data_IF_331087390758
#
_entry.id   IF_331087390758
#
_cell.length_a   1.000
_cell.length_b   1.000
_cell.length_c   1.000
_cell.angle_alpha   90.00
_cell.angle_beta   90.00
_cell.angle_gamma   90.00
#
_symmetry.space_group_name_H-M   'P 1'
#
loop_
_entity.id
_entity.type
_entity.pdbx_description
1 polymer ?
#
# COMPACT_ATOMS: atom_id res chain seq x y z
N UNK A 1 -8.30 3.12 -26.35
CA UNK A 1 -6.61 2.56 -25.38
C UNK A 1 -6.36 1.07 -24.76
N UNK A 2 -4.88 0.12 -25.50
CA UNK A 2 -5.32 -0.68 -25.23
C UNK A 2 -5.18 -0.93 -23.13
N UNK A 3 -5.94 -1.65 -22.81
CA UNK A 3 -5.97 -2.16 -21.26
C UNK A 3 -4.18 -2.47 -21.04
N UNK A 4 -4.21 -2.43 -19.71
CA UNK A 4 -2.67 -3.07 -19.03
C UNK A 4 -2.13 -4.54 -19.04
N UNK A 5 -3.86 -5.17 -19.27
CA UNK A 5 -3.85 -6.71 -19.19
C UNK A 5 -4.05 -6.86 -20.82
N UNK A 6 -3.92 -6.48 -22.08
CA UNK A 6 -3.98 -6.78 -23.13
C UNK A 6 -2.46 -6.45 -23.64
N UNK A 7 -1.84 -5.48 -23.17
CA UNK A 7 -0.41 -4.91 -23.69
C UNK A 7 0.48 -6.05 -23.06
N UNK A 8 0.38 -6.33 -21.87
CA UNK A 8 1.14 -7.65 -21.30
C UNK A 8 1.00 -9.14 -21.76
N UNK A 9 -0.27 -9.09 -22.53
CA UNK A 9 -0.69 -10.46 -23.45
C UNK A 9 0.39 -10.46 -24.57
N UNK A 10 0.16 -9.23 -24.86
CA UNK A 10 0.39 -9.31 -26.83
C UNK A 10 2.38 -9.22 -26.08
N UNK A 11 3.01 -8.69 -24.93
CA UNK A 11 4.12 -8.93 -24.50
C UNK A 11 4.31 -10.29 -24.60
N UNK A 12 3.93 -11.07 -23.42
CA UNK A 12 4.04 -12.44 -23.20
C UNK A 12 3.83 -13.60 -24.57
N UNK A 13 3.07 -12.95 -25.36
CA UNK A 13 3.05 -13.38 -26.84
C UNK A 13 4.40 -13.52 -27.43
N UNK A 14 4.54 -12.70 -27.64
CA UNK A 14 6.02 -12.10 -28.00
C UNK A 14 7.61 -13.12 -27.70
N UNK A 15 7.66 -13.01 -26.72
CA UNK A 15 8.26 -13.87 -25.81
C UNK A 15 8.32 -15.48 -26.35
N UNK A 16 6.61 -15.55 -25.81
CA UNK A 16 6.66 -16.93 -26.42
C UNK A 16 7.02 -17.34 -28.20
N UNK A 17 6.71 -16.71 -29.27
CA UNK A 17 7.22 -16.68 -30.42
C UNK A 17 8.73 -16.45 -30.55
N UNK A 18 9.99 -15.90 -29.37
CA UNK A 18 10.81 -15.84 -29.50
C UNK A 18 11.45 -17.50 -28.79
N UNK A 19 10.93 -18.34 -28.45
CA UNK A 19 11.48 -19.68 -28.03
C UNK A 19 11.66 -19.46 -26.42
N UNK A 20 10.82 -18.76 -25.69
CA UNK A 20 11.36 -18.11 -24.60
C UNK A 20 10.40 -19.10 -23.52
N UNK A 21 11.12 -19.30 -22.19
CA UNK A 21 10.48 -19.83 -21.14
C UNK A 21 9.23 -18.62 -20.28
N UNK A 22 8.52 -18.58 -21.44
CA UNK A 22 7.16 -17.93 -20.47
C UNK A 22 6.61 -17.93 -19.25
N UNK A 23 6.62 -19.29 -18.78
CA UNK A 23 5.89 -19.28 -17.27
C UNK A 23 7.23 -18.89 -16.25
N UNK A 24 7.97 -19.19 -16.78
CA UNK A 24 9.37 -18.53 -15.42
C UNK A 24 9.47 -17.04 -15.81
N UNK A 25 9.42 -16.75 -16.60
CA UNK A 25 9.26 -15.18 -17.10
C UNK A 25 8.70 -14.39 -16.21
N UNK A 26 6.62 -14.69 -16.58
CA UNK A 26 6.39 -14.25 -15.86
C UNK A 26 6.30 -14.76 -14.20
N UNK A 27 6.58 -15.87 -13.51
CA UNK A 27 6.95 -15.66 -12.07
C UNK A 27 8.06 -14.86 -11.54
N UNK A 28 8.96 -14.54 -12.06
CA UNK A 28 9.91 -13.94 -12.10
C UNK A 28 9.96 -12.42 -12.20
N UNK A 29 8.79 -11.90 -12.73
CA UNK A 29 8.67 -10.77 -13.27
C UNK A 29 7.19 -9.91 -11.92
N UNK A 30 6.54 -11.01 -12.20
CA UNK A 30 5.36 -10.88 -10.85
C UNK A 30 5.99 -10.69 -9.79
N UNK A 31 6.79 -11.61 -9.69
CA UNK A 31 7.94 -11.77 -8.11
C UNK A 31 8.43 -10.26 -7.64
N UNK A 32 9.17 -9.94 -8.67
CA UNK A 32 10.44 -8.42 -8.71
C UNK A 32 8.95 -7.27 -8.77
N UNK A 33 8.03 -7.36 -9.27
CA UNK A 33 7.31 -6.04 -9.36
C UNK A 33 6.12 -6.17 -7.96
N UNK A 34 5.99 -7.04 -7.58
CA UNK A 34 5.03 -7.19 -6.03
C UNK A 34 6.15 -6.73 -4.85
N UNK A 35 7.29 -6.76 -5.06
CA UNK A 35 8.66 -6.59 -4.33
C UNK A 35 8.90 -4.88 -4.14
N UNK A 36 8.73 -4.00 -5.07
CA UNK A 36 8.94 -3.24 -5.62
C UNK A 36 7.08 -2.21 -5.06
N UNK A 37 6.10 -2.92 -5.48
CA UNK A 37 5.09 -2.58 -4.97
C UNK A 37 4.93 -2.33 -3.16
N UNK A 38 5.20 -3.87 -2.85
CA UNK A 38 5.23 -3.48 -1.41
C UNK A 38 6.51 -2.39 -0.73
N UNK A 39 7.72 -2.17 -1.72
CA UNK A 39 8.53 -1.02 -1.34
C UNK A 39 7.47 0.15 -0.99
N UNK A 40 6.94 0.63 -2.57
CA UNK A 40 6.08 1.57 -2.74
C UNK A 40 5.16 2.11 -1.65
N UNK A 41 4.37 0.93 -1.29
CA UNK A 41 3.38 0.73 -0.32
C UNK A 41 3.66 1.27 1.28
N UNK A 42 4.82 0.68 1.67
CA UNK A 42 5.77 1.35 2.67
C UNK A 42 6.45 2.34 2.93
N UNK A 43 6.97 3.04 2.00
CA UNK A 43 7.49 4.08 1.47
C UNK A 43 6.50 5.62 1.86
N UNK A 44 5.13 5.29 1.21
CA UNK A 44 3.76 6.34 1.13
C UNK A 44 3.06 6.07 2.49
N UNK A 45 3.77 5.11 3.43
CA UNK A 45 2.93 4.65 4.67
C UNK A 45 3.18 5.23 5.75
N UNK A 46 2.14 6.70 6.37
CA UNK A 46 2.96 7.47 7.78
C UNK A 46 3.15 6.99 8.98
N UNK A 47 3.90 7.07 9.55
CA UNK A 47 4.99 8.64 9.55
C UNK A 47 6.22 8.31 8.37
N UNK A 48 6.21 8.62 7.29
CA UNK A 48 6.59 8.72 6.46
C UNK A 48 8.21 9.83 6.31
N UNK A 49 7.82 11.39 7.23
CA UNK A 49 8.35 12.51 7.06
C UNK A 49 9.20 12.35 8.52
N UNK A 50 9.63 11.06 9.28
CA UNK A 50 10.58 11.11 10.68
C UNK A 50 9.63 12.17 11.35
N UNK A 51 8.88 12.29 11.30
CA UNK A 51 7.60 13.13 12.76
C UNK A 51 6.89 12.37 13.03
N UNK A 52 8.01 11.54 14.33
CA UNK A 52 7.21 10.76 14.72
C UNK A 52 6.87 11.50 16.20
N UNK A 53 5.24 11.67 16.68
CA UNK A 53 4.42 13.15 17.28
C UNK A 53 4.09 11.87 18.54
N UNK A 54 5.01 11.80 19.41
CA UNK A 54 4.77 11.02 20.83
C UNK A 54 4.56 9.75 21.12
N UNK A 55 4.75 9.43 22.54
CA UNK A 55 4.51 8.18 23.66
C UNK A 55 3.50 7.02 22.80
N UNK A 56 2.90 7.37 22.37
CA UNK A 56 1.53 6.89 22.01
C UNK A 56 1.12 7.01 20.59
N UNK A 57 1.66 7.36 20.09
CA UNK A 57 1.74 7.27 18.09
C UNK A 57 2.46 6.35 17.71
N UNK A 58 1.72 5.42 17.50
CA UNK A 58 2.02 4.22 16.26
C UNK A 58 3.39 3.96 15.95
N UNK A 59 4.07 3.03 16.24
CA UNK A 59 5.21 2.27 15.53
C UNK A 59 4.94 2.09 14.56
N UNK A 60 5.86 1.54 13.94
CA UNK A 60 5.92 1.56 12.17
C UNK A 60 5.20 0.20 11.67
N UNK A 61 4.48 -0.66 12.56
CA UNK A 61 3.45 -1.17 12.20
C UNK A 61 2.97 -1.82 11.04
N UNK A 62 2.12 -0.51 11.06
CA UNK A 62 1.35 -0.55 9.70
C UNK A 62 2.29 -0.67 8.40
N UNK A 63 3.50 0.44 8.16
CA UNK A 63 4.50 0.01 7.14
C UNK A 63 5.38 -1.18 7.06
N UNK A 64 5.32 -1.93 8.40
CA UNK A 64 6.01 -3.47 8.18
C UNK A 64 5.10 -4.32 7.83
N UNK A 65 3.59 -4.44 7.94
CA UNK A 65 2.63 -4.86 7.41
C UNK A 65 2.25 -5.19 5.96
N UNK A 66 3.26 -4.29 5.01
CA UNK A 66 2.93 -4.29 3.88
C UNK A 66 4.29 -5.34 3.66
N UNK A 67 5.56 -5.72 4.10
CA UNK A 67 6.13 -6.48 3.80
C UNK A 67 5.48 -7.84 4.60
N UNK A 68 5.19 -7.90 5.99
CA UNK A 68 4.97 -9.29 6.47
C UNK A 68 3.50 -9.75 6.01
N UNK A 69 2.59 -9.19 5.29
CA UNK A 69 0.75 -10.02 5.19
C UNK A 69 0.71 -9.58 3.54
N UNK A 70 2.26 -9.75 2.45
CA UNK A 70 2.26 -9.75 1.40
C UNK A 70 2.25 -10.98 1.10
N UNK A 71 2.31 -11.51 -0.34
CA UNK A 71 2.80 -12.44 -0.99
C UNK A 71 3.53 -12.31 -2.15
N UNK A 72 5.02 -11.92 -1.90
CA UNK A 72 5.47 -11.85 -2.83
C UNK A 72 6.08 -12.73 -3.98
N UNK A 73 6.55 -14.03 -3.19
CA UNK A 73 6.40 -15.33 -4.32
C UNK A 73 5.36 -15.81 -4.76
N UNK A 74 5.56 -16.29 -5.89
CA UNK A 74 3.90 -16.02 -6.86
C UNK A 74 3.43 -17.71 -6.12
N UNK A 75 2.47 -17.64 -6.80
CA UNK A 75 1.54 -18.90 -6.17
C UNK A 75 0.68 -19.26 -7.44
N UNK A 76 1.09 -20.33 -7.74
CA UNK A 76 0.06 -20.90 -9.14
C UNK A 76 -1.21 -21.57 -9.09
N UNK A 77 -1.75 -21.53 -9.46
CA UNK A 77 -3.35 -21.59 -8.50
C UNK A 77 -4.12 -20.77 -10.49
N UNK A 78 -4.83 -21.93 -10.28
CA UNK A 78 -5.40 -22.26 -11.84
C UNK A 78 -5.04 -21.84 -13.01
N UNK A 79 -3.77 -22.51 -13.74
CA UNK A 79 -3.18 -21.54 -14.55
C UNK A 79 -2.65 -19.99 -14.30
N UNK A 80 -3.11 -19.36 -13.46
CA UNK A 80 -2.66 -18.24 -12.77
C UNK A 80 -0.95 -18.12 -12.36
N UNK A 81 -0.18 -17.36 -12.06
CA UNK A 81 0.92 -16.60 -11.12
C UNK A 81 0.08 -15.46 -10.81
N UNK A 82 0.35 -15.91 -9.12
CA UNK A 82 -1.11 -14.71 -8.38
C UNK A 82 0.44 -14.31 -7.58
N UNK A 83 0.32 -13.09 -7.09
CA UNK A 83 0.82 -12.40 -5.77
C UNK A 83 -0.02 -11.10 -4.97
N UNK A 84 0.02 -11.40 -3.55
CA UNK A 84 -0.43 -10.00 -3.10
C UNK A 84 0.13 -9.40 -3.06
N UNK A 85 -0.60 -8.02 -2.57
CA UNK A 85 -0.14 -6.91 -1.86
C UNK A 85 -1.48 -6.76 -1.04
N UNK A 86 -0.67 -6.49 0.06
CA UNK A 86 -1.51 -6.94 1.54
C UNK A 86 -1.20 -5.82 2.64
N UNK A 87 -2.00 -5.22 3.57
CA UNK A 87 -2.13 -5.23 4.35
C UNK A 87 -3.11 -5.12 5.76
N UNK A 88 -3.09 -6.34 6.47
CA UNK A 88 -4.19 -6.93 7.83
C UNK A 88 -4.52 -6.20 9.00
N UNK A 89 -3.63 -4.95 8.49
CA UNK A 89 -3.85 -3.86 10.24
C UNK A 89 -5.62 -3.52 9.99
N UNK A 90 -6.46 -3.38 10.85
CA UNK A 90 -7.69 -3.34 11.39
C UNK A 90 -8.01 -1.53 10.85
N UNK A 91 -6.92 -0.87 10.92
CA UNK A 91 -6.96 0.54 10.59
C UNK A 91 -6.35 1.01 9.41
N UNK A 92 -5.92 -0.43 8.29
CA UNK A 92 -5.34 0.53 7.29
C UNK A 92 -6.05 1.22 5.97
N UNK A 93 -7.66 0.60 6.14
CA UNK A 93 -8.23 1.42 5.28
C UNK A 93 -8.79 2.65 5.72
N UNK A 94 -8.64 3.23 6.42
CA UNK A 94 -8.99 4.69 7.57
C UNK A 94 -8.12 5.16 6.88
N UNK A 95 -6.50 4.49 6.81
CA UNK A 95 -5.61 5.16 6.32
C UNK A 95 -5.58 5.36 5.02
N UNK A 96 -5.88 4.62 4.04
CA UNK A 96 -5.48 4.51 2.76
C UNK A 96 -6.81 5.11 2.12
N UNK A 97 -7.81 5.14 2.10
CA UNK A 97 -9.01 5.32 1.48
C UNK A 97 -9.63 6.85 2.58
N UNK A 98 -9.50 6.94 3.48
CA UNK A 98 -9.47 8.04 4.89
C UNK A 98 -11.20 7.78 5.12
N UNK A 99 -11.26 8.71 5.67
CA UNK A 99 -12.91 8.74 6.32
C UNK A 99 -13.35 9.78 6.98
N UNK A 100 -14.64 9.54 7.03
CA UNK A 100 -15.62 10.81 7.56
C UNK A 100 -14.76 10.92 9.74
N UNK A 101 -15.38 11.84 10.17
CA UNK A 101 -14.78 11.89 11.63
C UNK A 101 -15.82 12.84 12.08
N UNK A 102 -16.74 12.27 13.01
CA UNK A 102 -18.16 12.74 13.50
C UNK A 102 -17.37 13.59 14.88
N UNK A 103 -17.82 14.79 15.02
CA UNK A 103 -17.73 15.57 16.13
C UNK A 103 -18.65 15.20 17.11
N UNK A 104 -17.79 14.97 18.27
CA UNK A 104 -18.57 14.83 19.81
C UNK A 104 -17.54 15.42 20.61
N UNK A 105 -18.26 15.34 21.63
CA UNK A 105 -18.46 16.11 23.10
C UNK A 105 -17.46 15.05 23.89
N UNK A 106 -16.69 15.15 24.66
CA UNK A 106 -15.65 14.35 25.74
C UNK A 106 -16.09 14.89 27.06
N UNK A 107 -16.97 14.59 27.44
CA UNK A 107 -16.45 14.97 29.16
C UNK A 107 -15.41 14.80 29.95
N UNK A 108 -14.94 15.56 30.55
CA UNK A 108 -13.81 15.90 31.73
C UNK A 108 -12.70 15.33 30.84
N UNK A 109 -12.24 15.41 29.35
CA UNK A 109 -11.48 16.20 27.69
C UNK A 109 -10.83 16.89 28.42
N UNK A 110 -9.43 17.95 28.67
CA UNK A 110 -9.06 18.68 29.15
C UNK A 110 -7.67 18.96 28.32
N UNK A 111 -7.15 20.67 28.19
CA UNK A 111 -5.71 20.71 27.44
C UNK A 111 -4.65 20.83 28.67
N UNK A 112 -4.35 20.24 28.58
CA UNK A 112 -3.08 20.38 30.12
C UNK A 112 -1.62 20.76 29.37
N UNK A 113 -1.19 21.71 29.26
CA UNK A 113 0.25 22.43 28.33
C UNK A 113 -0.19 21.96 26.78
N UNK A 114 0.92 21.37 25.89
CA UNK A 114 0.94 20.39 24.55
C UNK A 114 0.25 19.19 25.15
N UNK A 115 -0.12 18.62 26.20
CA UNK A 115 -1.16 17.32 26.37
C UNK A 115 -2.59 17.16 26.43
N UNK A 116 -3.04 16.10 26.11
CA UNK A 116 -4.84 16.02 26.27
C UNK A 116 -4.63 14.85 27.16
N UNK A 117 -5.18 15.85 28.36
CA UNK A 117 -6.02 14.67 29.35
C UNK A 117 -7.11 15.09 30.07
N UNK A 118 -7.53 13.31 31.06
CA UNK A 118 -8.87 13.50 31.69
C UNK A 118 -8.38 14.30 32.86
N UNK A 119 -9.56 15.09 33.19
CA UNK A 119 -9.85 15.98 34.45
C UNK A 119 -10.14 14.95 35.73
N UNK A 120 -9.31 15.24 36.46
CA UNK A 120 -9.26 14.50 37.67
C UNK A 120 -10.93 14.16 38.58
N UNK A 121 -11.41 15.74 38.33
CA UNK A 121 -12.74 15.58 39.22
C UNK A 121 -13.52 15.56 37.87
N UNK A 122 -13.55 15.20 37.00
CA UNK A 122 -14.15 14.97 35.35
C UNK A 122 -14.78 16.47 35.16
N UNK A 123 -14.13 17.47 35.48
CA UNK A 123 -15.00 18.68 35.20
C UNK A 123 -14.63 19.06 33.69
N UNK A 124 -15.41 20.13 33.18
CA UNK A 124 -15.22 20.40 31.50
C UNK A 124 -15.03 19.20 30.29
N UNK A 125 -14.39 20.07 29.63
CA UNK A 125 -14.65 18.59 28.15
C UNK A 125 -14.28 19.09 27.13
N UNK A 126 -14.37 18.79 25.75
CA UNK A 126 -13.51 18.96 24.69
C UNK A 126 -14.65 18.21 23.65
N UNK A 127 -14.83 19.57 22.83
CA UNK A 127 -15.11 18.83 21.29
C UNK A 127 -14.01 18.64 20.79
N UNK A 128 -14.32 16.83 20.41
CA UNK A 128 -12.96 15.93 19.40
C UNK A 128 -14.02 15.91 17.83
N UNK A 129 -13.08 16.22 17.25
CA UNK A 129 -13.23 16.02 15.79
C UNK A 129 -13.61 17.01 14.94
N UNK A 130 -12.99 18.61 15.11
CA UNK A 130 -13.52 19.78 15.31
C UNK A 130 -13.21 20.51 13.89
N UNK A 131 -11.72 20.23 13.35
CA UNK A 131 -11.33 21.11 12.22
C UNK A 131 -11.77 20.41 11.11
N UNK A 132 -12.25 18.88 10.62
CA UNK A 132 -12.41 18.44 9.33
C UNK A 132 -13.15 17.69 9.71
N UNK A 133 -14.02 17.29 8.64
CA UNK A 133 -15.15 16.33 8.82
C UNK A 133 -15.00 15.26 7.75
N UNK A 134 -13.62 15.26 7.31
CA UNK A 134 -13.24 13.97 6.47
C UNK A 134 -11.52 14.17 6.88
N UNK A 135 -11.51 13.01 6.82
CA UNK A 135 -9.70 12.93 6.60
C UNK A 135 -9.28 11.87 5.64
N UNK A 136 -8.24 12.73 4.63
CA UNK A 136 -8.27 12.13 3.56
C UNK A 136 -7.16 11.00 3.35
N UNK A 137 -7.62 10.04 2.79
CA UNK A 137 -6.66 8.50 2.54
C UNK A 137 -5.28 9.10 1.96
N UNK A 138 -4.68 8.29 1.99
CA UNK A 138 -3.02 8.54 1.40
C UNK A 138 -2.77 7.47 0.40
N UNK A 139 -3.72 6.34 0.10
CA UNK A 139 -3.89 5.97 -1.55
C UNK A 139 -2.24 5.34 -1.75
N UNK A 140 -2.18 4.47 -0.57
CA UNK A 140 -0.70 3.60 -0.17
C UNK A 140 -1.03 2.68 -1.62
N UNK A 141 -2.10 1.63 -1.01
CA UNK A 141 -2.44 0.46 -1.80
C UNK A 141 -2.18 0.78 -3.43
N UNK A 142 -2.94 1.47 -4.12
CA UNK A 142 -3.18 2.34 -5.45
C UNK A 142 -1.48 2.89 -5.73
N UNK A 143 -0.96 3.08 -5.11
CA UNK A 143 0.54 3.75 -5.03
C UNK A 143 1.25 2.73 -5.56
N UNK A 144 1.73 1.39 -4.50
CA UNK A 144 1.83 0.24 -4.80
C UNK A 144 1.52 -0.61 -6.14
N UNK A 145 0.56 -0.96 -5.87
CA UNK A 145 -0.43 -1.40 -7.62
C UNK A 145 -0.09 -0.69 -9.20
N UNK A 146 0.76 0.81 -8.97
CA UNK A 146 0.71 2.01 -9.82
C UNK A 146 2.13 1.26 -9.91
N UNK A 147 3.03 1.32 -9.28
CA UNK A 147 4.48 0.80 -9.33
C UNK A 147 4.75 -0.64 -9.53
N UNK A 148 3.77 -1.43 -9.35
CA UNK A 148 3.38 -2.97 -10.14
C UNK A 148 3.60 -3.13 -11.86
N UNK A 149 2.53 -2.15 -12.02
CA UNK A 149 2.17 -2.51 -13.06
C UNK A 149 3.54 -1.58 -14.29
N UNK A 150 3.78 -0.80 -13.58
CA UNK A 150 5.72 0.33 -13.96
C UNK A 150 6.86 -0.73 -14.13
N UNK A 151 6.64 -1.73 -13.14
CA UNK A 151 7.62 -2.68 -13.16
C UNK A 151 7.49 -3.78 -14.17
N UNK A 152 6.11 -4.28 -14.04
CA UNK A 152 5.91 -5.43 -15.15
C UNK A 152 6.10 -4.55 -16.33
N UNK A 153 5.28 -3.69 -16.96
CA UNK A 153 6.09 -3.24 -18.22
C UNK A 153 7.16 -3.05 -18.59
N UNK A 154 8.42 -2.45 -17.62
CA UNK A 154 9.88 -2.44 -17.65
C UNK A 154 10.49 -3.67 -18.28
N UNK A 155 9.80 -4.50 -17.15
CA UNK A 155 11.09 -5.75 -17.29
C UNK A 155 10.55 -6.82 -18.31
N UNK A 156 9.33 -7.19 -19.01
CA UNK A 156 9.03 -7.67 -20.01
C UNK A 156 9.69 -6.88 -21.39
N UNK A 157 9.58 -5.40 -21.31
CA UNK A 157 10.19 -4.80 -22.11
C UNK A 157 11.33 -4.91 -22.67
N UNK A 158 12.42 -4.98 -21.50
CA UNK A 158 13.95 -5.53 -21.37
C UNK A 158 14.02 -7.15 -21.80
N UNK A 159 13.02 -7.62 -21.27
CA UNK A 159 13.30 -9.45 -21.63
C UNK A 159 13.05 -9.56 -23.02
N UNK A 160 12.03 -8.69 -24.05
CA UNK A 160 11.76 -8.94 -25.54
C UNK A 160 12.63 -8.45 -26.06
N UNK A 161 13.40 -7.29 -25.38
CA UNK A 161 14.56 -6.44 -26.24
C UNK A 161 15.85 -7.81 -26.52
N UNK A 162 16.15 -8.34 -25.53
CA UNK A 162 17.10 -9.19 -24.73
C UNK A 162 16.58 -10.64 -25.90
N UNK A 163 15.73 -11.22 -25.67
CA UNK A 163 15.33 -12.69 -26.72
C UNK A 163 15.25 -12.23 -28.50
N UNK A 164 14.93 -10.84 -28.64
CA UNK A 164 14.70 -10.45 -30.36
C UNK A 164 16.52 -10.10 -30.37
N UNK A 165 17.47 -9.93 -29.92
CA UNK A 165 18.31 -9.84 -30.31
C UNK A 165 19.66 -10.76 -31.06
#
# INVERSE_FOLDING_TARGET
MSSFGSQMRKRLEELRKAGENVPQIMAEVAEGATIEAVRVATEKTPPNDGTLAGTNMRSGQMAQHWATDSVTTPIMAGGSMITELNNNMQYASYVNDGHRVDKHFVPGLIINGNLLEMSPDGSGGLMVGTKTTYVQGKYMKEAGIGKYRDTIRKELDRRIREALK
#
